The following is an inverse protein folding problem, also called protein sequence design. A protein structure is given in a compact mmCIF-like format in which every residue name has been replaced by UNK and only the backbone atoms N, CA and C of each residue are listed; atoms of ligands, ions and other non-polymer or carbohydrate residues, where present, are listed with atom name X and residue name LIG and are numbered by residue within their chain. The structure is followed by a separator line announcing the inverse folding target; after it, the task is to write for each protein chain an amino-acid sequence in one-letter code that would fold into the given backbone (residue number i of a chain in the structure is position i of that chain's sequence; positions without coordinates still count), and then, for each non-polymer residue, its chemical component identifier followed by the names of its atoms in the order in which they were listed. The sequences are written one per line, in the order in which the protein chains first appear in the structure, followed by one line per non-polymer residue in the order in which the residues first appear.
data_IF_727937068379
#
_entry.id   IF_727937068379
#
_cell.length_a   1.000
_cell.length_b   1.000
_cell.length_c   1.000
_cell.angle_alpha   90.00
_cell.angle_beta   90.00
_cell.angle_gamma   90.00
#
_symmetry.space_group_name_H-M   'P 1'
#
loop_
_entity.id
_entity.type
_entity.pdbx_description
1 polymer ?
#
# COMPACT_ATOMS: atom_id res chain seq x y z
N UNK A 1 -19.67 -1.08 9.28
CA UNK A 1 -18.60 -1.08 8.25
C UNK A 1 -17.67 -0.33 8.28
N UNK A 2 -18.10 1.30 8.51
CA UNK A 2 -16.99 2.92 8.09
C UNK A 2 -15.41 2.67 9.24
N UNK A 3 -16.02 2.40 10.40
CA UNK A 3 -14.87 2.35 10.99
C UNK A 3 -13.40 1.34 10.49
N UNK A 4 -13.97 0.53 9.73
CA UNK A 4 -12.51 -0.35 8.85
C UNK A 4 -11.91 0.47 8.08
N UNK A 5 -12.93 0.90 7.13
CA UNK A 5 -12.81 2.01 6.10
C UNK A 5 -11.77 3.22 6.57
N UNK A 6 -12.74 3.93 7.70
CA UNK A 6 -11.42 4.74 8.50
C UNK A 6 -9.94 4.31 8.72
N UNK A 7 -10.28 2.88 9.27
CA UNK A 7 -8.55 2.76 9.39
C UNK A 7 -7.68 2.41 8.63
N UNK A 8 -8.60 1.94 7.47
CA UNK A 8 -7.51 1.37 6.23
C UNK A 8 -7.06 2.63 5.34
N UNK A 9 -7.58 3.57 5.46
CA UNK A 9 -7.62 4.73 4.38
C UNK A 9 -6.50 5.91 5.62
N UNK A 10 -6.66 5.38 6.76
CA UNK A 10 -5.43 6.06 7.68
C UNK A 10 -4.33 5.64 7.59
N UNK A 11 -4.39 4.23 7.89
CA UNK A 11 -2.55 3.52 6.94
C UNK A 11 -2.36 3.88 5.89
N UNK A 12 -3.64 4.22 4.27
CA UNK A 12 -2.67 4.10 3.46
C UNK A 12 -2.62 5.91 3.16
N UNK A 13 -3.07 7.08 3.91
CA UNK A 13 -2.46 8.08 4.02
C UNK A 13 -0.99 8.08 5.03
N UNK A 14 -1.07 7.19 5.67
CA UNK A 14 0.38 7.49 6.13
C UNK A 14 1.31 7.11 5.52
N UNK A 15 1.23 5.87 4.66
CA UNK A 15 2.50 5.08 3.41
C UNK A 15 2.85 6.27 2.47
N UNK A 16 1.32 6.65 2.25
CA UNK A 16 1.86 7.68 1.03
C UNK A 16 2.98 9.21 1.37
N UNK A 17 2.69 9.21 2.63
CA UNK A 17 3.80 10.42 2.98
C UNK A 17 5.04 10.18 2.47
N UNK A 18 5.74 9.02 2.33
CA UNK A 18 7.05 8.05 2.34
C UNK A 18 6.76 7.89 0.55
N UNK A 19 5.98 7.24 0.06
CA UNK A 19 5.74 6.47 -0.88
C UNK A 19 4.65 7.42 -2.11
N UNK A 20 5.38 8.14 -2.46
CA UNK A 20 4.87 9.36 -3.85
C UNK A 20 4.06 8.18 -5.36
N UNK A 21 2.66 9.21 -5.41
CA UNK A 21 2.59 8.27 -6.70
C UNK A 21 1.92 6.94 -6.57
N UNK A 22 1.47 6.34 -5.61
CA UNK A 22 1.63 4.65 -5.74
C UNK A 22 0.34 4.54 -4.85
N UNK A 23 -0.47 5.17 -4.85
CA UNK A 23 -2.05 4.98 -4.14
C UNK A 23 -2.50 3.23 -4.42
N UNK A 24 -2.80 2.93 -5.62
CA UNK A 24 -3.26 1.57 -6.14
C UNK A 24 -2.27 0.28 -5.83
N UNK A 25 -0.88 0.89 -5.60
CA UNK A 25 -0.16 -0.16 -5.24
C UNK A 25 -0.03 -0.35 -3.59
N UNK A 26 -0.20 0.79 -2.59
CA UNK A 26 -0.08 0.53 -1.31
C UNK A 26 -1.71 0.38 -1.04
N UNK A 27 -2.78 0.30 -1.78
CA UNK A 27 -3.87 -0.43 -1.17
C UNK A 27 -4.05 -1.44 -1.50
N UNK A 28 -3.32 -2.18 -2.69
CA UNK A 28 -3.44 -3.30 -3.10
C UNK A 28 -2.21 -4.40 -1.89
N UNK A 29 -1.18 -3.61 -1.54
CA UNK A 29 -0.05 -4.03 -0.18
C UNK A 29 -0.95 -3.74 1.21
N UNK A 30 -1.87 -3.21 1.36
CA UNK A 30 -2.57 -3.93 2.49
C UNK A 30 -3.92 -4.65 2.46
N UNK A 31 -4.37 -4.88 1.60
CA UNK A 31 -4.99 -6.32 0.97
C UNK A 31 -5.03 -7.17 1.18
N UNK A 32 -3.60 -7.62 0.80
CA UNK A 32 -2.46 -8.77 0.88
C UNK A 32 -2.48 -8.63 2.07
N UNK A 33 -1.75 -7.77 3.04
CA UNK A 33 -1.62 -8.11 4.37
C UNK A 33 -2.55 -8.81 4.76
N UNK A 34 -3.92 -7.91 4.79
CA UNK A 34 -4.71 -8.45 5.81
C UNK A 34 -5.75 -9.64 5.41
N UNK A 35 -5.00 -9.81 4.08
CA UNK A 35 -5.95 -11.42 3.90
C UNK A 35 -4.70 -12.29 4.02
N UNK A 36 -3.58 -12.11 4.31
CA UNK A 36 -2.21 -12.94 4.51
C UNK A 36 -2.14 -13.66 3.10
N UNK A 37 -2.17 -12.90 1.65
CA UNK A 37 -2.15 -13.00 0.39
C UNK A 37 -0.70 -12.69 -0.02
N UNK A 38 -0.06 -13.07 -1.19
CA UNK A 38 1.22 -12.66 -1.66
C UNK A 38 1.08 -11.65 -2.51
N UNK A 39 2.29 -10.19 -2.56
CA UNK A 39 2.15 -9.30 -3.98
C UNK A 39 2.83 -9.44 -4.17
N UNK A 40 3.47 -9.52 -5.57
CA UNK A 40 4.45 -9.14 -6.18
C UNK A 40 4.13 -8.22 -6.95
N UNK A 41 5.49 -6.94 -6.76
CA UNK A 41 5.76 -5.77 -7.20
C UNK A 41 6.90 -5.69 -8.24
N UNK A 42 6.19 -5.52 -9.72
CA UNK A 42 7.20 -5.31 -10.85
C UNK A 42 6.89 -3.76 -11.16
N UNK A 43 8.03 -3.03 -11.28
CA UNK A 43 7.91 -1.86 -11.84
C UNK A 43 9.79 -1.31 -12.56
N UNK A 44 9.70 -0.29 -13.01
CA UNK A 44 11.28 0.00 -13.52
C UNK A 44 12.10 0.61 -11.97
N UNK A 45 13.23 0.21 -12.10
CA UNK A 45 14.08 0.71 -11.39
C UNK A 45 14.20 2.15 -10.48
N UNK A 46 14.40 2.40 -9.38
CA UNK A 46 14.08 3.71 -8.96
C UNK A 46 12.96 4.28 -8.11
N UNK A 47 11.25 3.54 -8.55
CA UNK A 47 10.09 3.84 -8.37
C UNK A 47 9.49 3.21 -7.25
N UNK A 48 10.35 3.08 -6.42
CA UNK A 48 10.40 3.32 -4.53
C UNK A 48 9.68 1.75 -4.15
N UNK A 49 9.76 0.80 -5.24
CA UNK A 49 9.77 -0.78 -4.79
C UNK A 49 9.94 -1.15 -3.55
N UNK A 50 11.71 -0.82 -3.16
CA UNK A 50 12.27 -1.29 -1.88
C UNK A 50 11.61 -0.12 -0.82
N UNK A 51 10.95 0.90 -1.20
CA UNK A 51 10.21 1.38 0.37
C UNK A 51 9.22 0.79 0.35
N UNK A 52 8.04 0.58 -0.65
CA UNK A 52 7.11 -0.41 -0.57
C UNK A 52 6.96 -1.68 0.34
N UNK A 53 8.15 -2.56 0.51
CA UNK A 53 8.18 -4.11 0.61
C UNK A 53 9.56 -4.05 2.28
#
# INVERSE_FOLDING_TARGET
MTKIQESGDRVIANVERVIVGKHHEVRLALVALLCRGHLLIEDVPGTGKTVLA
#
